data_IF_596978864923
#
_entry.id   IF_596978864923
#
_cell.length_a   1.000
_cell.length_b   1.000
_cell.length_c   1.000
_cell.angle_alpha   90.00
_cell.angle_beta   90.00
_cell.angle_gamma   90.00
#
_symmetry.space_group_name_H-M   'P 1'
#
loop_
_entity.id
_entity.type
_entity.pdbx_description
1 polymer ?
#
# COMPACT_ATOMS: atom_id res chain seq x y z
N UNK A 1 14.20 6.59 4.18
CA UNK A 1 14.64 4.52 3.70
C UNK A 1 16.05 4.61 3.77
N UNK A 2 16.61 4.30 4.81
CA UNK A 2 17.97 3.83 5.22
C UNK A 2 18.21 1.93 5.32
N UNK A 3 17.74 1.37 4.55
CA UNK A 3 18.15 -0.24 4.94
C UNK A 3 18.75 -0.48 5.83
N UNK A 4 18.20 -1.09 7.18
CA UNK A 4 18.67 -1.50 8.57
C UNK A 4 19.34 -2.64 8.01
N UNK A 5 20.79 -2.81 8.69
CA UNK A 5 21.27 -3.99 8.76
C UNK A 5 20.36 -5.68 8.98
N UNK A 6 19.84 -6.71 7.86
CA UNK A 6 19.02 -7.56 7.91
C UNK A 6 17.97 -7.61 7.00
N UNK A 7 17.32 -6.95 6.38
CA UNK A 7 16.32 -6.81 5.29
C UNK A 7 17.20 -7.69 4.06
N UNK A 8 16.29 -8.21 3.30
CA UNK A 8 16.46 -9.17 2.16
C UNK A 8 16.63 -8.14 1.37
N UNK A 9 18.06 -7.57 0.53
CA UNK A 9 18.65 -6.96 -0.64
C UNK A 9 17.75 -7.22 -1.89
N UNK A 10 17.42 -8.84 -2.19
CA UNK A 10 16.81 -9.24 -2.91
C UNK A 10 15.30 -8.94 -3.25
N UNK A 11 14.95 -8.06 -2.60
CA UNK A 11 13.33 -7.36 -2.71
C UNK A 11 13.34 -6.14 -2.95
N UNK A 12 14.47 -5.13 -2.71
CA UNK A 12 14.74 -4.09 -3.57
C UNK A 12 14.93 -3.96 -4.91
N UNK A 13 13.88 -3.76 -5.54
CA UNK A 13 14.30 -3.75 -7.16
C UNK A 13 14.74 -2.22 -7.73
N UNK A 14 15.10 -1.33 -6.57
CA UNK A 14 15.92 -0.14 -7.08
C UNK A 14 16.25 0.54 -6.19
N UNK A 15 17.66 0.89 -6.61
CA UNK A 15 18.66 2.39 -5.75
C UNK A 15 18.69 3.26 -6.23
N UNK A 16 18.46 4.43 -5.15
CA UNK A 16 18.65 5.28 -5.35
C UNK A 16 19.21 6.12 -4.34
N UNK A 17 20.10 6.86 -4.55
CA UNK A 17 20.74 8.10 -3.23
C UNK A 17 19.91 9.38 -2.89
N UNK A 18 19.82 9.23 -1.66
CA UNK A 18 19.32 11.13 -1.34
C UNK A 18 20.64 11.74 -1.16
N UNK A 19 20.59 13.40 -1.33
CA UNK A 19 21.43 14.29 -0.84
C UNK A 19 20.59 15.65 -0.73
N UNK A 20 20.89 16.49 0.16
CA UNK A 20 20.50 17.85 0.28
C UNK A 20 21.31 18.96 -0.22
N UNK A 21 20.57 20.46 -0.48
CA UNK A 21 21.09 21.16 -1.14
C UNK A 21 20.95 22.35 -0.35
N UNK A 22 21.70 22.59 0.36
CA UNK A 22 21.88 24.34 1.60
C UNK A 22 21.82 25.29 0.74
N UNK A 23 21.44 26.33 0.88
CA UNK A 23 21.98 27.55 0.31
C UNK A 23 22.55 28.06 0.65
N UNK A 24 23.47 27.91 1.58
CA UNK A 24 24.81 28.19 1.89
C UNK A 24 25.63 27.79 0.89
N UNK A 25 25.38 26.71 0.20
CA UNK A 25 26.70 26.06 -0.69
C UNK A 25 26.06 26.15 -2.13
N UNK A 26 25.18 26.40 -2.63
CA UNK A 26 24.52 26.26 -3.46
C UNK A 26 23.87 27.70 -3.87
N UNK A 27 23.26 28.62 -2.86
CA UNK A 27 22.86 30.15 -3.55
C UNK A 27 21.84 30.14 -4.51
N UNK A 28 22.14 31.14 -5.36
CA UNK A 28 20.85 31.19 -6.06
C UNK A 28 20.33 30.08 -6.99
N UNK A 29 21.44 28.40 -7.17
CA UNK A 29 20.86 27.55 -8.20
C UNK A 29 20.18 26.82 -7.25
N UNK A 30 19.70 27.02 -5.95
CA UNK A 30 19.05 26.53 -5.01
C UNK A 30 17.58 26.89 -4.94
N UNK A 31 17.60 28.28 -4.93
CA UNK A 31 16.41 29.45 -5.49
C UNK A 31 15.61 29.42 -6.50
N UNK A 32 16.42 28.77 -7.75
CA UNK A 32 15.60 28.72 -9.02
C UNK A 32 15.03 27.17 -9.10
N UNK A 33 15.92 25.95 -8.38
CA UNK A 33 15.08 25.16 -8.81
C UNK A 33 13.81 24.94 -7.50
N UNK A 34 14.08 25.81 -6.47
CA UNK A 34 12.92 25.51 -6.06
C UNK A 34 11.39 26.35 -6.15
N UNK A 35 11.86 27.54 -7.71
CA UNK A 35 10.96 28.72 -8.12
C UNK A 35 10.26 27.23 -9.12
N UNK A 36 11.18 26.25 -9.94
CA UNK A 36 10.60 25.41 -10.67
C UNK A 36 9.57 24.37 -10.07
N UNK A 37 10.04 24.25 -8.68
CA UNK A 37 9.00 23.10 -8.21
C UNK A 37 8.15 23.87 -7.61
N UNK A 38 8.01 25.01 -7.81
CA UNK A 38 6.64 25.63 -6.95
C UNK A 38 6.96 25.62 -5.70
N UNK A 39 7.88 25.39 -5.10
CA UNK A 39 8.11 25.44 -3.38
C UNK A 39 8.59 26.78 -2.93
N UNK A 40 8.29 27.32 -1.52
CA UNK A 40 8.84 28.70 -1.00
C UNK A 40 10.18 28.86 -1.15
N UNK A 41 10.38 30.06 -1.52
CA UNK A 41 11.42 30.44 -1.84
C UNK A 41 12.46 31.31 -0.81
N UNK A 42 11.36 31.97 -0.23
CA UNK A 42 11.87 32.92 1.15
C UNK A 42 12.71 32.60 2.21
N UNK A 43 12.82 30.87 2.39
CA UNK A 43 13.32 30.61 3.79
C UNK A 43 14.13 29.74 3.02
N UNK A 44 16.02 30.70 3.10
CA UNK A 44 17.12 30.14 2.64
C UNK A 44 17.87 29.44 3.85
N UNK A 45 17.00 28.93 4.65
CA UNK A 45 17.64 28.01 5.88
C UNK A 45 16.93 26.14 5.81
N UNK A 46 16.18 26.28 5.09
CA UNK A 46 15.52 24.93 4.32
C UNK A 46 16.62 24.25 3.44
N UNK A 47 16.78 23.15 3.41
CA UNK A 47 18.23 22.77 2.69
C UNK A 47 16.52 21.90 1.71
N UNK A 48 17.40 21.60 0.38
CA UNK A 48 16.13 21.00 -0.74
C UNK A 48 16.44 19.69 -0.60
N UNK A 49 15.86 18.48 -0.05
CA UNK A 49 16.09 17.29 -0.35
C UNK A 49 16.07 16.93 -1.67
N UNK A 50 16.61 16.26 -1.96
CA UNK A 50 16.43 15.16 -3.77
C UNK A 50 16.98 14.10 -3.68
N UNK A 51 16.70 12.89 -4.29
CA UNK A 51 17.11 11.86 -4.90
C UNK A 51 17.58 12.16 -6.42
N UNK A 52 19.00 11.51 -6.33
CA UNK A 52 20.36 11.30 -6.94
C UNK A 52 20.11 9.94 -7.67
N UNK A 53 19.85 9.87 -8.85
CA UNK A 53 19.95 8.67 -9.53
C UNK A 53 21.72 8.89 -10.62
N UNK A 54 23.01 7.94 -9.83
CA UNK A 54 24.06 8.13 -10.53
C UNK A 54 24.34 6.41 -11.95
N UNK A 55 23.71 6.91 -12.94
CA UNK A 55 23.94 5.95 -13.75
C UNK A 55 25.86 5.83 -14.32
N UNK A 56 25.96 4.33 -13.85
CA UNK A 56 27.41 3.69 -14.31
C UNK A 56 27.17 2.66 -15.10
N UNK A 57 26.30 1.86 -14.99
CA UNK A 57 25.50 0.63 -15.83
C UNK A 57 25.40 1.12 -17.18
N UNK A 58 26.38 0.73 -18.14
CA UNK A 58 25.91 0.80 -19.50
C UNK A 58 25.18 -0.01 -20.37
N UNK A 59 24.69 -1.01 -19.90
CA UNK A 59 23.40 -2.07 -20.05
C UNK A 59 22.15 -1.77 -20.05
N UNK A 60 22.13 -0.52 -18.56
CA UNK A 60 20.56 -0.27 -18.61
C UNK A 60 19.88 1.13 -19.49
N UNK A 61 20.79 1.05 -20.61
CA UNK A 61 20.65 2.69 -21.45
C UNK A 61 19.55 1.39 -22.92
N UNK A 62 18.85 0.56 -22.44
CA UNK A 62 18.43 0.53 -23.47
C UNK A 62 16.67 0.50 -22.83
N UNK A 63 16.12 1.59 -23.94
CA UNK A 63 14.88 2.21 -23.91
C UNK A 63 13.51 0.94 -22.78
N UNK A 64 13.63 0.07 -23.25
CA UNK A 64 12.56 -0.98 -22.78
C UNK A 64 12.80 -1.30 -20.84
N UNK A 65 14.27 -0.91 -20.48
CA UNK A 65 14.51 -1.05 -19.24
C UNK A 65 14.40 -0.04 -18.42
N UNK A 66 14.73 1.24 -19.06
CA UNK A 66 14.06 2.40 -19.11
C UNK A 66 12.96 2.72 -18.36
N UNK A 67 12.17 2.29 -19.30
CA UNK A 67 10.70 2.29 -19.00
C UNK A 67 10.47 1.56 -18.06
N UNK A 68 10.83 0.32 -17.79
CA UNK A 68 10.31 -0.39 -16.27
C UNK A 68 10.77 0.18 -14.85
N UNK A 69 12.05 0.54 -15.28
CA UNK A 69 12.89 1.52 -13.83
C UNK A 69 11.63 2.92 -13.85
N UNK A 70 11.51 3.19 -14.61
CA UNK A 70 10.25 4.87 -14.39
C UNK A 70 9.32 4.44 -14.32
N UNK A 71 8.50 2.95 -14.38
CA UNK A 71 6.92 2.38 -13.44
C UNK A 71 7.08 2.07 -12.60
N UNK A 72 8.85 1.56 -12.41
CA UNK A 72 9.07 1.09 -11.16
C UNK A 72 8.77 2.45 -9.88
N UNK A 73 9.76 3.14 -10.40
CA UNK A 73 10.01 4.61 -9.37
C UNK A 73 8.65 5.55 -9.29
N UNK A 74 7.90 5.46 -10.58
CA UNK A 74 6.63 5.92 -10.13
C UNK A 74 5.26 5.38 -9.28
N UNK A 75 5.36 4.05 -9.85
CA UNK A 75 4.37 3.43 -8.40
C UNK A 75 5.29 3.63 -7.12
N UNK A 76 6.27 3.54 -6.75
CA UNK A 76 6.68 4.17 -5.64
C UNK A 76 6.46 5.30 -5.24
N UNK A 77 6.47 6.22 -6.18
CA UNK A 77 6.02 7.58 -5.25
C UNK A 77 4.70 8.18 -4.85
N UNK A 78 3.88 7.38 -6.13
CA UNK A 78 2.24 7.30 -6.00
C UNK A 78 1.83 6.71 -4.08
N UNK A 79 2.65 5.31 -3.82
CA UNK A 79 2.44 4.82 -2.81
C UNK A 79 3.29 5.73 -1.45
N UNK A 80 4.38 6.15 -1.85
CA UNK A 80 4.62 7.49 -0.80
C UNK A 80 3.53 8.20 -0.22
N UNK A 81 3.09 9.05 -1.56
CA UNK A 81 2.17 9.98 -1.46
C UNK A 81 0.84 9.51 -0.46
N UNK A 82 0.12 8.15 -1.14
CA UNK A 82 -0.68 7.79 -0.41
C UNK A 82 -0.48 7.62 1.37
N UNK A 83 1.09 7.80 1.45
CA UNK A 83 1.62 7.51 2.93
C UNK A 83 1.98 8.49 3.62
N UNK A 84 1.43 10.08 2.76
CA UNK A 84 1.52 11.69 3.33
C UNK A 84 0.69 11.18 4.21
N UNK A 85 0.68 12.20 5.54
CA UNK A 85 -0.36 12.07 6.92
C UNK A 85 -1.33 13.19 6.76
N UNK A 86 -1.91 13.84 8.00
CA UNK A 86 -2.53 14.89 7.45
C UNK A 86 -1.39 16.16 8.00
N UNK A 87 -0.44 15.98 8.49
CA UNK A 87 0.26 17.45 8.81
C UNK A 87 0.84 17.92 7.77
N UNK A 88 0.81 17.40 6.37
CA UNK A 88 0.75 17.81 5.04
C UNK A 88 -0.18 18.76 4.85
N UNK A 89 -1.65 18.61 5.52
CA UNK A 89 -2.40 19.22 4.95
C UNK A 89 -3.17 18.51 4.32
N UNK A 90 -4.97 18.35 4.34
CA UNK A 90 -5.77 17.07 3.88
C UNK A 90 -5.86 16.61 2.27
N UNK A 91 -5.48 17.98 1.48
CA UNK A 91 -5.18 17.68 0.26
C UNK A 91 -4.24 16.82 -0.34
N UNK A 92 -2.79 16.84 0.77
CA UNK A 92 -1.81 15.96 -0.05
C UNK A 92 -1.93 14.36 1.25
N UNK A 93 -2.18 13.85 0.13
CA UNK A 93 -1.93 12.43 0.48
C UNK A 93 -3.23 11.74 0.51
N UNK A 94 -3.53 10.59 1.28
CA UNK A 94 -4.89 10.04 1.67
C UNK A 94 -6.41 10.34 2.79
N UNK A 95 -6.76 10.86 2.79
CA UNK A 95 -7.48 11.06 4.06
C UNK A 95 -8.07 9.88 4.61
N UNK A 96 -8.33 9.60 6.25
CA UNK A 96 -8.88 8.74 6.95
C UNK A 96 -10.40 8.19 6.58
N UNK A 97 -10.59 7.18 6.47
CA UNK A 97 -11.54 6.24 6.36
C UNK A 97 -11.51 4.70 6.71
N UNK A 98 -12.77 4.64 6.88
CA UNK A 98 -13.01 3.03 7.16
C UNK A 98 -12.61 1.96 5.95
N UNK A 99 -11.93 0.83 5.98
CA UNK A 99 -11.32 0.34 4.92
C UNK A 99 -11.77 -0.97 5.19
N UNK A 100 -12.43 -1.89 4.21
CA UNK A 100 -13.54 -3.14 4.47
C UNK A 100 -12.32 -3.79 3.33
N UNK A 101 -12.55 -5.17 3.95
CA UNK A 101 -11.42 -6.09 3.20
C UNK A 101 -12.65 -7.23 3.54
N UNK A 102 -11.95 -8.34 2.33
CA UNK A 102 -12.80 -9.66 2.43
C UNK A 102 -12.40 -10.84 2.53
N UNK A 103 -12.50 -11.73 3.82
CA UNK A 103 -12.02 -13.00 4.30
C UNK A 103 -11.78 -13.10 3.30
N UNK A 104 -10.09 -14.26 2.34
CA UNK A 104 -10.54 -14.61 1.32
C UNK A 104 -10.72 -16.55 1.84
N UNK A 105 -10.20 -16.82 2.97
CA UNK A 105 -9.80 -17.72 3.12
C UNK A 105 -10.17 -18.76 4.99
N UNK A 106 -10.33 -19.78 4.72
CA UNK A 106 -10.48 -20.42 6.35
C UNK A 106 -9.47 -20.19 7.60
N UNK A 107 -9.26 -20.24 8.38
CA UNK A 107 -8.69 -19.47 9.79
C UNK A 107 -7.68 -21.05 9.46
N UNK A 108 -6.30 -21.41 9.20
CA UNK A 108 -5.15 -22.14 8.86
C UNK A 108 -5.00 -22.29 10.26
N UNK A 109 -3.82 -23.66 10.45
CA UNK A 109 -3.63 -23.98 11.77
C UNK A 109 -2.70 -23.32 12.30
N UNK A 110 -1.91 -22.13 11.74
CA UNK A 110 -0.95 -21.86 12.04
C UNK A 110 -1.69 -19.94 12.41
N UNK A 111 -2.71 -20.32 12.26
CA UNK A 111 -3.97 -18.93 12.82
C UNK A 111 -4.02 -17.51 11.75
N UNK A 112 -3.61 -18.38 9.99
CA UNK A 112 -3.29 -17.10 9.35
C UNK A 112 -4.32 -17.17 8.47
N UNK A 113 -4.67 -16.19 8.23
CA UNK A 113 -5.56 -15.56 6.88
C UNK A 113 -5.29 -14.08 5.60
N UNK A 114 -5.89 -14.76 4.76
CA UNK A 114 -5.66 -13.23 3.44
C UNK A 114 -6.85 -12.73 3.43
N UNK A 115 -6.57 -10.95 3.34
CA UNK A 115 -7.15 -10.19 3.51
C UNK A 115 -6.95 -9.47 2.36
N UNK A 116 -8.08 -9.52 1.26
CA UNK A 116 -8.20 -8.63 -0.23
C UNK A 116 -9.06 -7.45 0.12
N UNK A 117 -8.38 -6.43 0.08
CA UNK A 117 -9.13 -5.14 0.17
C UNK A 117 -10.27 -4.74 -0.95
N UNK A 118 -11.25 -4.45 -0.46
CA UNK A 118 -12.55 -3.54 -1.48
C UNK A 118 -12.34 -2.63 -1.67
N UNK A 119 -11.76 -2.29 -2.83
CA UNK A 119 -11.69 -0.81 -3.11
C UNK A 119 -13.27 0.31 -3.80
N UNK A 120 -13.11 0.99 -3.79
CA UNK A 120 -13.71 2.16 -4.34
C UNK A 120 -13.11 3.22 -5.15
N UNK A 121 -13.55 3.23 -6.67
CA UNK A 121 -13.62 4.36 -7.52
C UNK A 121 -13.78 6.06 -7.06
N UNK A 122 -14.92 5.62 -6.40
CA UNK A 122 -15.70 6.99 -5.96
C UNK A 122 -14.70 7.75 -4.76
N UNK A 123 -13.56 7.27 -4.48
CA UNK A 123 -13.24 7.53 -3.00
C UNK A 123 -11.64 7.64 -3.22
N UNK A 124 -10.84 8.56 -3.12
CA UNK A 124 -9.28 8.44 -3.45
C UNK A 124 -8.51 7.82 -2.55
N UNK A 125 -8.60 7.47 -1.49
CA UNK A 125 -7.78 7.12 -0.69
C UNK A 125 -8.55 5.34 -0.48
N UNK A 126 -9.40 5.16 -1.50
CA UNK A 126 -10.10 3.29 -1.19
C UNK A 126 -9.32 3.17 -3.11
N UNK A 127 -8.79 3.88 -3.63
CA UNK A 127 -8.35 3.39 -4.96
C UNK A 127 -7.22 2.46 -4.81
N UNK A 128 -6.83 1.55 -4.48
CA UNK A 128 -5.99 0.64 -4.07
C UNK A 128 -5.89 -1.05 -4.28
N UNK A 129 -5.22 -1.37 -5.42
CA UNK A 129 -5.33 -3.21 -4.61
C UNK A 129 -3.84 -3.21 -3.54
N UNK A 130 -4.74 -4.05 -2.87
CA UNK A 130 -4.12 -4.57 -1.28
C UNK A 130 -4.52 -5.47 -1.14
N UNK A 131 -3.75 -6.91 -1.13
CA UNK A 131 -3.81 -8.12 -0.38
C UNK A 131 -2.76 -7.78 0.43
N UNK A 132 -2.66 -8.75 1.53
CA UNK A 132 -1.60 -8.78 2.93
C UNK A 132 -2.42 -9.88 3.87
N UNK A 133 -1.46 -10.76 4.26
CA UNK A 133 -1.24 -11.98 5.18
C UNK A 133 -1.61 -10.85 6.14
N UNK A 134 -2.73 -11.74 7.45
CA UNK A 134 -2.36 -11.35 8.76
C UNK A 134 -2.59 -12.56 9.75
N UNK A 135 -2.06 -12.79 11.15
CA UNK A 135 -1.90 -13.43 11.61
C UNK A 135 -3.33 -13.02 12.55
N UNK A 136 -4.32 -13.56 13.05
CA UNK A 136 -5.32 -13.72 13.88
C UNK A 136 -5.07 -14.04 15.58
N UNK A 137 -4.78 -13.13 16.57
CA UNK A 137 -4.64 -13.61 17.44
C UNK A 137 -5.47 -14.63 18.77
N UNK A 138 -4.45 -15.23 19.16
CA UNK A 138 -4.52 -16.41 19.76
C UNK A 138 -6.29 -16.55 20.35
N UNK A 139 -6.62 -15.57 20.91
CA UNK A 139 -8.09 -15.66 21.77
C UNK A 139 -8.77 -15.32 20.91
N UNK A 140 -8.48 -14.68 19.96
CA UNK A 140 -10.12 -14.72 18.64
C UNK A 140 -9.91 -15.59 17.85
N UNK A 141 -9.11 -16.73 17.82
CA UNK A 141 -9.15 -17.78 16.57
C UNK A 141 -10.63 -18.69 16.74
N UNK A 142 -10.80 -18.56 17.89
CA UNK A 142 -11.78 -19.95 18.40
C UNK A 142 -12.95 -18.92 17.61
N UNK A 143 -13.21 -18.12 18.23
CA UNK A 143 -14.65 -17.02 18.21
C UNK A 143 -14.87 -17.09 16.43
N UNK A 144 -13.38 -16.86 15.76
CA UNK A 144 -13.66 -16.60 14.08
C UNK A 144 -13.91 -18.08 13.66
N UNK A 145 -13.53 -19.36 14.22
CA UNK A 145 -13.55 -20.71 13.31
C UNK A 145 -15.05 -20.77 13.37
N UNK A 146 -15.64 -20.50 14.42
CA UNK A 146 -16.66 -20.84 15.05
C UNK A 146 -17.94 -20.08 13.96
N UNK A 147 -17.55 -18.70 13.87
CA UNK A 147 -18.02 -17.71 12.98
C UNK A 147 -18.38 -18.45 11.71
N UNK A 148 -16.94 -18.97 11.09
CA UNK A 148 -16.87 -19.36 9.76
C UNK A 148 -17.43 -20.68 9.65
N UNK A 149 -17.37 -21.09 10.29
CA UNK A 149 -18.17 -22.31 10.32
C UNK A 149 -19.58 -22.62 10.08
N UNK A 150 -20.35 -21.19 10.77
CA UNK A 150 -21.67 -21.06 10.72
C UNK A 150 -22.11 -20.17 9.20
N UNK A 151 -21.08 -19.01 8.82
CA UNK A 151 -21.11 -18.78 7.66
C UNK A 151 -21.91 -19.11 6.35
N UNK A 152 -23.05 -18.53 6.29
CA UNK A 152 -23.38 -18.85 4.77
C UNK A 152 -23.23 -18.11 3.76
N UNK A 153 -22.49 -16.88 3.88
CA UNK A 153 -22.31 -15.77 2.80
C UNK A 153 -20.50 -15.32 3.12
N UNK A 154 -20.22 -14.60 2.27
CA UNK A 154 -18.59 -13.97 2.31
C UNK A 154 -18.60 -13.30 3.71
N UNK A 155 -17.14 -13.43 4.31
CA UNK A 155 -17.19 -13.00 5.68
C UNK A 155 -16.36 -11.54 4.93
N UNK A 156 -16.46 -10.37 5.47
CA UNK A 156 -15.68 -8.92 5.44
C UNK A 156 -15.34 -8.36 6.85
N UNK A 157 -14.03 -8.08 7.06
CA UNK A 157 -13.74 -7.16 7.84
C UNK A 157 -13.51 -5.82 7.60
N UNK A 158 -13.62 -5.51 8.47
CA UNK A 158 -13.64 -3.60 8.93
C UNK A 158 -12.87 -2.97 9.67
N UNK A 159 -11.76 -2.07 9.07
CA UNK A 159 -11.44 -1.02 10.63
C UNK A 159 -12.33 -0.88 11.32
N UNK A 160 -12.12 -0.10 12.85
CA UNK A 160 -13.11 0.16 13.77
C UNK A 160 -12.78 1.56 13.85
N UNK A 161 -11.96 2.01 13.20
CA UNK A 161 -11.62 3.29 13.21
C UNK A 161 -11.58 3.90 11.71
N UNK A 162 -11.78 5.53 11.80
CA UNK A 162 -11.20 5.75 10.34
C UNK A 162 -9.11 5.57 10.68
N UNK A 163 -8.84 5.40 9.43
CA UNK A 163 -7.36 4.91 9.44
C UNK A 163 -6.70 5.59 7.81
N UNK A 164 -5.57 5.83 7.58
CA UNK A 164 -4.95 6.02 6.89
C UNK A 164 -4.54 4.48 6.04
N UNK A 165 -5.03 3.65 5.05
CA UNK A 165 -5.10 2.80 4.67
C UNK A 165 -2.91 1.86 4.48
N UNK A 166 -2.76 3.57 3.97
CA UNK A 166 -1.00 2.56 4.12
C UNK A 166 -0.07 2.61 4.85
N UNK A 167 -0.51 3.29 6.55
CA UNK A 167 -0.02 3.65 7.67
C UNK A 167 -0.89 2.37 8.36
N UNK A 168 -2.19 1.79 8.08
CA UNK A 168 -2.82 0.51 8.66
C UNK A 168 -2.16 -0.59 8.25
N UNK A 169 -1.50 -0.87 7.03
CA UNK A 169 -1.04 -1.73 6.36
C UNK A 169 0.63 -2.13 6.78
N UNK A 170 1.37 -1.24 6.94
CA UNK A 170 2.68 -0.81 6.36
C UNK A 170 3.51 -0.23 7.73
N UNK A 171 2.29 0.43 8.42
CA UNK A 171 3.38 0.90 9.51
C UNK A 171 2.99 0.03 11.16
N UNK A 172 4.19 -0.21 11.28
CA UNK A 172 4.85 -1.17 12.26
C UNK A 172 3.67 -2.62 12.32
N UNK A 173 4.26 -3.89 11.56
CA UNK A 173 4.13 -4.80 11.33
C UNK A 173 3.47 -5.72 12.52
N UNK A 174 4.24 -5.36 13.93
CA UNK A 174 3.74 -6.03 15.21
C UNK A 174 2.85 -5.51 15.82
N UNK A 175 2.19 -4.06 15.56
CA UNK A 175 1.57 -3.51 16.00
C UNK A 175 -0.18 -4.75 16.27
N UNK A 176 -0.68 -4.74 16.99
CA UNK A 176 -2.16 -5.09 16.93
C UNK A 176 -3.07 -4.07 16.71
N UNK A 177 -4.01 -4.77 16.15
CA UNK A 177 -5.22 -4.53 14.79
C UNK A 177 -6.57 -4.80 15.66
N UNK A 178 -7.38 -4.31 15.30
CA UNK A 178 -8.70 -4.49 15.84
C UNK A 178 -9.50 -4.11 14.67
N UNK A 179 -10.83 -5.27 14.08
CA UNK A 179 -11.25 -5.32 13.28
C UNK A 179 -12.32 -5.70 13.21
N UNK A 180 -13.66 -4.91 12.91
CA UNK A 180 -15.59 -5.76 13.38
C UNK A 180 -15.26 -6.62 11.51
N UNK A 181 -15.84 -7.99 12.21
CA UNK A 181 -15.92 -8.95 11.07
C UNK A 181 -17.77 -8.90 11.16
N UNK A 182 -17.93 -8.83 9.67
CA UNK A 182 -19.32 -8.99 9.32
C UNK A 182 -19.66 -9.87 8.11
N UNK A 183 -20.58 -10.35 8.09
CA UNK A 183 -20.95 -11.12 6.78
C UNK A 183 -22.06 -10.56 5.73
N UNK A 184 -21.63 -10.77 4.62
CA UNK A 184 -21.96 -10.13 3.22
C UNK A 184 -21.84 -8.89 3.13
N UNK A 185 -21.76 -8.17 2.31
CA UNK A 185 -21.13 -7.52 1.77
C UNK A 185 -21.61 -5.78 1.42
N UNK A 186 -22.88 -5.76 1.94
CA UNK A 186 -23.73 -4.70 2.34
C UNK A 186 -25.06 -4.38 3.21
N UNK A 187 -25.58 -5.66 3.37
CA UNK A 187 -26.72 -5.93 3.88
C UNK A 187 -26.58 -6.29 5.78
N UNK A 188 -25.99 -6.85 5.99
CA UNK A 188 -25.57 -7.15 7.17
C UNK A 188 -24.85 -6.05 8.32
N UNK A 189 -25.56 -5.31 8.69
CA UNK A 189 -24.61 -4.28 9.79
C UNK A 189 -24.82 -4.70 11.33
N UNK A 190 -24.64 -5.70 11.48
CA UNK A 190 -24.38 -6.54 12.77
C UNK A 190 -23.12 -6.88 12.69
N UNK A 191 -22.72 -6.44 13.18
CA UNK A 191 -21.04 -6.84 14.45
C UNK A 191 -20.79 -8.29 13.83
N UNK A 192 -20.82 -9.07 14.16
CA UNK A 192 -20.33 -10.61 14.20
C UNK A 192 -19.22 -10.95 15.60
N UNK A 193 -18.75 -10.41 15.13
CA UNK A 193 -17.00 -9.62 16.77
C UNK A 193 -15.86 -8.50 16.26
N UNK A 194 -15.68 -8.58 17.08
CA UNK A 194 -14.54 -7.78 17.01
C UNK A 194 -12.85 -8.53 17.40
N UNK A 195 -12.48 -9.07 16.01
CA UNK A 195 -11.18 -9.50 16.04
C UNK A 195 -10.22 -8.72 16.02
N UNK A 196 -8.90 -8.94 17.14
CA UNK A 196 -7.85 -8.78 16.56
C UNK A 196 -6.36 -9.44 16.02
N UNK A 197 -5.55 -8.73 15.42
CA UNK A 197 -4.86 -9.23 14.54
C UNK A 197 -3.32 -8.68 13.95
N UNK A 198 -2.58 -9.45 13.76
CA UNK A 198 -1.56 -8.68 13.18
C UNK A 198 -1.01 -8.57 12.07
N UNK A 199 -0.85 -7.78 11.36
CA UNK A 199 -0.05 -7.82 9.86
C UNK A 199 1.14 -8.93 9.55
N UNK A 200 1.35 -10.22 8.83
CA UNK A 200 2.11 -11.01 8.87
C UNK A 200 2.95 -10.44 7.64
N UNK A 201 2.78 -10.53 6.22
CA UNK A 201 2.81 -9.72 5.40
C UNK A 201 2.01 -9.15 4.39
N UNK A 202 2.67 -7.93 3.83
CA UNK A 202 2.37 -7.47 2.78
C UNK A 202 2.75 -7.64 1.05
N UNK A 203 1.55 -8.52 0.39
CA UNK A 203 1.69 -9.08 -0.34
C UNK A 203 2.06 -7.75 -2.31
N UNK A 204 0.89 -7.08 -1.89
CA UNK A 204 0.30 -6.14 -3.20
C UNK A 204 0.23 -4.73 -2.42
N UNK A 205 0.29 -3.62 -2.51
CA UNK A 205 0.01 -2.14 -2.54
C UNK A 205 -0.17 -1.30 -3.61
N UNK A 206 -1.04 -0.92 -4.63
CA UNK A 206 -0.67 -0.59 -5.54
C UNK A 206 -1.80 0.50 -5.60
N UNK A 207 -1.80 1.82 -6.03
CA UNK A 207 -2.86 2.63 -6.66
C UNK A 207 -2.96 2.97 -8.35
N UNK A 208 -4.41 2.25 -8.07
CA UNK A 208 -5.50 2.37 -9.66
C UNK A 208 -4.87 3.42 -10.14
N UNK A 209 -4.51 4.86 -10.20
CA UNK A 209 -3.97 5.58 -10.63
C UNK A 209 -2.52 5.47 -11.69
N UNK A 210 -2.14 4.66 -11.21
CA UNK A 210 -0.93 3.83 -12.23
C UNK A 210 -1.17 3.92 -13.72
N UNK A 211 -0.65 3.92 -14.42
CA UNK A 211 -0.61 3.90 -15.67
C UNK A 211 -1.43 2.49 -16.67
N UNK A 212 -0.80 1.76 -15.56
CA UNK A 212 -1.14 0.02 -16.26
C UNK A 212 -2.83 -0.21 -16.32
N UNK A 213 -3.25 0.56 -15.12
CA UNK A 213 -5.01 0.66 -15.03
C UNK A 213 -5.75 0.91 -15.87
N UNK A 214 -4.90 2.26 -16.53
CA UNK A 214 -5.38 3.14 -17.70
C UNK A 214 -6.32 2.34 -18.88
N UNK A 215 -5.89 1.94 -19.11
CA UNK A 215 -6.20 1.21 -20.26
C UNK A 215 -7.16 -0.56 -19.68
N UNK A 216 -7.99 -0.93 -20.27
CA UNK A 216 -8.48 -2.41 -20.28
C UNK A 216 -7.37 -3.24 -20.99
N UNK A 217 -6.35 -4.03 -20.41
CA UNK A 217 -5.60 -5.16 -20.93
C UNK A 217 -6.86 -6.06 -22.03
N UNK A 218 -6.21 -6.49 -23.61
CA UNK A 218 -6.44 -6.81 -24.33
C UNK A 218 -7.11 -8.69 -23.92
N UNK A 219 -6.73 -9.02 -23.07
CA UNK A 219 -6.63 -10.28 -22.27
C UNK A 219 -6.71 -10.15 -20.58
N UNK A 220 -7.78 -10.54 -19.79
CA UNK A 220 -8.23 -10.35 -18.51
C UNK A 220 -6.78 -10.55 -17.30
N UNK A 221 -5.89 -9.85 -17.19
CA UNK A 221 -4.97 -10.02 -15.51
C UNK A 221 -5.07 -10.25 -14.65
N UNK A 222 -4.68 -11.38 -14.02
CA UNK A 222 -4.96 -11.63 -12.97
C UNK A 222 -3.88 -11.60 -12.09
N UNK A 223 -3.83 -11.35 -10.20
CA UNK A 223 -2.78 -10.98 -9.67
C UNK A 223 -3.22 -13.01 -9.24
N UNK A 224 -2.28 -13.79 -9.04
CA UNK A 224 -2.04 -14.71 -8.56
C UNK A 224 -0.97 -14.76 -6.92
N UNK A 225 -1.50 -14.99 -5.98
CA UNK A 225 -1.20 -15.27 -4.67
C UNK A 225 -1.86 -16.64 -3.81
N UNK A 226 -0.90 -16.76 -2.85
CA UNK A 226 -1.37 -18.03 -2.04
C UNK A 226 0.25 -18.75 -2.03
N UNK A 227 0.25 -20.04 -1.17
CA UNK A 227 1.12 -20.72 -1.16
C UNK A 227 1.10 -22.12 -1.73
N UNK A 228 2.11 -22.68 -1.01
CA UNK A 228 1.73 -24.66 -1.19
C UNK A 228 0.81 -25.18 -0.87
N UNK A 229 -0.36 -24.26 0.21
CA UNK A 229 -1.65 -25.40 0.86
C UNK A 229 -2.20 -24.68 -0.75
N UNK A 230 -2.76 -23.50 -0.63
CA UNK A 230 -3.90 -22.86 -1.36
C UNK A 230 -3.44 -21.64 -2.48
N UNK A 231 -4.04 -21.29 -3.44
CA UNK A 231 -3.62 -20.56 -4.34
C UNK A 231 -4.82 -19.49 -4.26
N UNK A 232 -5.13 -18.47 -4.52
CA UNK A 232 -6.05 -17.14 -5.18
C UNK A 232 -5.71 -16.59 -6.04
N UNK A 233 -6.72 -15.98 -6.79
CA UNK A 233 -6.82 -14.95 -7.66
C UNK A 233 -7.43 -13.63 -7.48
N UNK A 234 -6.52 -12.70 -7.79
CA UNK A 234 -7.89 -11.25 -7.92
C UNK A 234 -7.66 -10.72 -9.20
N UNK A 235 -8.84 -10.50 -9.62
CA UNK A 235 -8.91 -9.87 -10.90
C UNK A 235 -8.00 -8.13 -10.65
N UNK A 236 -7.35 -8.13 -11.50
CA UNK A 236 -6.51 -6.40 -11.51
C UNK A 236 -7.72 -5.75 -11.82
N UNK A 237 -7.89 -4.28 -11.73
CA UNK A 237 -9.24 -3.75 -12.00
C UNK A 237 -8.61 -2.55 -12.56
N UNK A 238 -9.23 -2.35 -13.31
CA UNK A 238 -9.41 -1.06 -14.32
C UNK A 238 -10.28 0.36 -13.95
N UNK A 239 -9.25 1.16 -14.42
CA UNK A 239 -10.16 2.58 -14.00
C UNK A 239 -10.80 3.07 -15.26
N UNK A 240 -12.31 2.67 -15.86
CA UNK A 240 -12.66 3.50 -16.99
C UNK A 240 -13.20 4.96 -16.75
N UNK A 241 -12.34 5.77 -17.27
CA UNK A 241 -12.63 7.15 -17.28
C UNK A 241 -14.22 7.28 -18.43
#
# INVERSE_FOLDING_TARGET
FLASVGEDTKRVKMFLTTSKLEYSNYGKSVQQLKERLNLPTENTHDALGFLRNTCMEPYQASEAYVEVLGDLFRKTVLTCIGALDTSYGEEYGDALDYHTFTVVNNLRKDGKIFLDFVPTFTKKQSQYQAIFRVKILPQDQETFREIQSKASEPLFMRTTEKVNLFHFVKNNLDATRTMALYQGAKTSNTCLASIGLHIDEVWRMERFESPQYAEYNELQKYFLYGDEEEAFHVTCRHQTT
#
